data_IF_032256163603
#
_entry.id   IF_032256163603
#
_cell.length_a   1.000
_cell.length_b   1.000
_cell.length_c   1.000
_cell.angle_alpha   90.00
_cell.angle_beta   90.00
_cell.angle_gamma   90.00
#
_symmetry.space_group_name_H-M   'P 1'
#
loop_
_entity.id
_entity.type
_entity.pdbx_description
1 polymer ?
#
# COMPACT_ATOMS: atom_id res chain seq x y z
N UNK A 1 -8.55 -26.55 -11.67
CA UNK A 1 -8.99 -26.35 -10.28
C UNK A 1 -8.30 -27.45 -9.08
N UNK A 2 -7.40 -27.26 -8.53
CA UNK A 2 -6.77 -28.26 -7.72
C UNK A 2 -7.16 -28.11 -6.48
N UNK A 3 -8.19 -28.48 -5.50
CA UNK A 3 -9.09 -28.43 -3.97
C UNK A 3 -7.92 -28.76 -3.19
N UNK A 4 -7.42 -28.07 -2.09
CA UNK A 4 -6.28 -28.16 -1.46
C UNK A 4 -7.80 -28.98 -0.18
N UNK A 5 -7.04 -30.14 0.27
CA UNK A 5 -7.28 -30.83 1.43
C UNK A 5 -7.07 -30.01 2.42
N UNK A 6 -7.49 -30.39 4.23
CA UNK A 6 -7.38 -29.78 5.15
C UNK A 6 -5.72 -29.89 5.62
N UNK A 7 -5.54 -31.11 5.67
CA UNK A 7 -3.82 -30.85 5.93
C UNK A 7 -2.69 -29.93 4.89
N UNK A 8 -3.46 -30.41 3.61
CA UNK A 8 -2.61 -29.27 2.71
C UNK A 8 -2.82 -27.84 3.52
N UNK A 9 -3.77 -27.27 3.83
CA UNK A 9 -3.99 -26.22 4.11
C UNK A 9 -3.25 -25.47 5.60
N UNK A 10 -3.33 -26.37 6.80
CA UNK A 10 -2.28 -26.19 7.89
C UNK A 10 -0.76 -26.59 7.46
N UNK A 11 -0.91 -27.34 6.75
CA UNK A 11 0.80 -27.47 6.19
C UNK A 11 0.91 -25.76 5.19
N UNK A 12 0.32 -25.50 4.63
CA UNK A 12 0.81 -24.29 4.02
C UNK A 12 0.87 -23.14 4.69
N UNK A 13 -0.01 -23.23 5.75
CA UNK A 13 -0.16 -22.15 6.63
C UNK A 13 1.23 -21.88 7.78
N UNK A 14 1.47 -22.90 8.20
CA UNK A 14 3.20 -23.54 8.66
C UNK A 14 4.16 -23.08 8.18
N UNK A 15 4.01 -23.16 6.67
CA UNK A 15 5.10 -22.33 6.03
C UNK A 15 5.33 -21.18 5.95
N UNK A 16 3.99 -20.31 5.60
CA UNK A 16 4.01 -18.66 5.57
C UNK A 16 3.99 -18.60 7.57
N UNK A 17 3.52 -19.20 8.38
CA UNK A 17 4.40 -18.49 9.70
C UNK A 17 5.34 -18.74 9.73
N UNK A 18 6.25 -19.87 9.50
CA UNK A 18 7.61 -20.09 8.96
C UNK A 18 8.42 -18.47 8.33
N UNK A 19 7.91 -18.74 7.39
CA UNK A 19 8.21 -17.63 6.42
C UNK A 19 8.23 -16.32 6.94
N UNK A 20 7.14 -16.11 7.25
CA UNK A 20 7.10 -14.60 7.98
C UNK A 20 7.94 -14.78 9.32
N UNK A 21 8.01 -15.49 10.37
CA UNK A 21 8.76 -15.23 10.90
C UNK A 21 10.27 -14.83 10.72
N UNK A 22 10.74 -15.79 9.56
CA UNK A 22 12.52 -15.35 9.17
C UNK A 22 12.29 -14.17 8.86
N UNK A 23 11.64 -13.68 8.18
CA UNK A 23 11.70 -12.20 7.27
C UNK A 23 11.44 -11.16 8.43
N UNK A 24 10.81 -11.32 9.40
CA UNK A 24 10.56 -10.27 10.55
C UNK A 24 11.99 -10.54 11.14
N UNK A 25 12.30 -11.27 11.52
CA UNK A 25 13.80 -11.76 12.46
C UNK A 25 14.62 -10.89 11.52
N UNK A 26 15.01 -11.34 10.08
CA UNK A 26 15.82 -10.36 9.64
C UNK A 26 15.57 -8.76 9.32
N UNK A 27 14.40 -8.53 9.14
CA UNK A 27 13.85 -6.93 9.31
C UNK A 27 14.46 -6.41 10.78
N UNK A 28 14.05 -6.89 11.42
CA UNK A 28 14.47 -6.80 13.07
C UNK A 28 16.03 -6.26 12.83
N UNK A 29 16.79 -7.41 12.59
CA UNK A 29 18.17 -7.36 12.66
C UNK A 29 18.92 -6.59 11.87
N UNK A 30 18.54 -6.12 11.04
CA UNK A 30 18.75 -5.23 9.79
C UNK A 30 18.76 -3.73 10.15
N UNK A 31 20.00 -2.98 10.64
CA UNK A 31 20.61 -2.07 11.12
C UNK A 31 20.42 -0.80 9.94
N UNK A 32 20.23 -1.15 8.83
CA UNK A 32 20.19 0.10 7.62
C UNK A 32 19.05 0.49 6.65
N UNK A 33 18.94 1.82 6.79
CA UNK A 33 18.42 2.31 5.29
C UNK A 33 17.80 1.87 4.25
N UNK A 34 18.02 0.44 4.14
CA UNK A 34 18.44 -0.02 2.73
C UNK A 34 16.73 -0.77 2.87
N UNK A 35 16.59 -1.32 1.40
CA UNK A 35 15.59 -2.36 0.96
C UNK A 35 15.77 -4.11 1.70
N UNK A 36 14.67 -4.55 2.17
CA UNK A 36 14.56 -5.95 2.87
C UNK A 36 15.43 -6.78 2.32
N UNK A 37 16.59 -6.88 3.67
CA UNK A 37 17.93 -8.17 3.18
C UNK A 37 16.97 -9.34 2.17
N UNK A 38 16.35 -10.35 2.73
CA UNK A 38 16.07 -11.08 1.84
C UNK A 38 15.03 -11.53 0.46
N UNK A 39 14.55 -9.50 0.02
CA UNK A 39 13.90 -8.80 -0.95
C UNK A 39 14.15 -9.70 -2.12
N UNK A 40 15.31 -9.74 -2.78
CA UNK A 40 16.10 -9.90 -3.60
C UNK A 40 15.91 -11.66 -3.83
N UNK A 41 16.24 -12.40 -3.18
CA UNK A 41 16.96 -14.00 -3.00
C UNK A 41 15.20 -14.51 -3.36
N UNK A 42 14.39 -14.00 -2.22
CA UNK A 42 12.54 -14.40 -2.23
C UNK A 42 12.26 -14.36 -3.93
N UNK A 43 12.59 -12.95 -4.50
CA UNK A 43 12.21 -12.83 -5.57
C UNK A 43 13.11 -13.39 -6.87
N UNK A 44 14.48 -14.02 -6.49
CA UNK A 44 14.86 -14.78 -7.31
C UNK A 44 13.88 -16.11 -7.33
N UNK A 45 13.67 -17.07 -6.45
CA UNK A 45 12.68 -17.71 -6.32
C UNK A 45 11.32 -17.62 -6.74
N UNK A 46 10.88 -17.17 -7.46
CA UNK A 46 9.29 -16.55 -7.91
C UNK A 46 8.60 -16.78 -6.32
N UNK A 47 9.11 -16.44 -5.08
CA UNK A 47 8.39 -16.42 -4.08
C UNK A 47 7.54 -15.05 -3.80
N UNK A 48 8.18 -14.06 -4.18
CA UNK A 48 7.02 -12.93 -4.47
C UNK A 48 5.59 -13.30 -4.68
N UNK A 49 5.74 -13.95 -6.66
CA UNK A 49 4.71 -14.16 -6.88
C UNK A 49 3.75 -15.52 -6.39
N UNK A 50 4.43 -16.54 -5.74
CA UNK A 50 3.76 -17.21 -5.14
C UNK A 50 2.93 -17.39 -3.81
N UNK A 51 3.71 -16.01 -3.15
CA UNK A 51 3.33 -15.51 -1.69
C UNK A 51 1.75 -14.81 -2.30
N UNK A 52 2.06 -13.89 -3.21
CA UNK A 52 0.46 -13.19 -3.90
C UNK A 52 -0.36 -14.09 -4.19
N UNK A 53 0.04 -15.36 -4.74
CA UNK A 53 -1.09 -16.13 -5.51
C UNK A 53 -1.63 -16.92 -3.84
N UNK A 54 -0.93 -17.25 -3.19
CA UNK A 54 -1.44 -17.94 -1.87
C UNK A 54 -2.46 -16.60 -1.26
N UNK A 55 -2.00 -15.48 -1.46
CA UNK A 55 -2.80 -14.26 -0.74
C UNK A 55 -4.43 -13.99 -1.54
N UNK A 56 -4.08 -14.19 -2.67
CA UNK A 56 -5.70 -13.88 -3.08
C UNK A 56 -6.28 -14.82 -3.49
N UNK A 57 -5.50 -16.46 -3.54
CA UNK A 57 -6.53 -17.56 -3.27
C UNK A 57 -6.81 -18.42 -1.92
N UNK A 58 -6.13 -17.12 -0.82
CA UNK A 58 -6.19 -18.25 0.45
C UNK A 58 -7.60 -17.92 0.74
N UNK A 59 -8.07 -19.73 1.23
CA UNK A 59 -9.16 -20.20 1.42
C UNK A 59 -9.65 -20.13 2.85
N UNK A 60 -8.25 -19.55 3.64
CA UNK A 60 -8.58 -18.92 5.03
C UNK A 60 -7.94 -18.12 5.52
N UNK A 61 -8.70 -17.37 7.04
CA UNK A 61 -8.25 -15.81 7.33
C UNK A 61 -6.58 -15.76 7.54
N UNK A 62 -5.73 -16.80 8.08
CA UNK A 62 -4.44 -17.29 8.34
C UNK A 62 -3.83 -17.20 6.99
N UNK A 63 -3.73 -17.69 6.26
CA UNK A 63 -2.85 -18.16 4.93
C UNK A 63 -3.02 -16.46 4.23
N UNK A 64 -3.85 -15.76 4.49
CA UNK A 64 -3.89 -14.56 4.19
C UNK A 64 -3.71 -13.58 4.47
N UNK A 65 -3.82 -13.82 6.44
CA UNK A 65 -2.72 -12.68 7.12
C UNK A 65 -1.26 -13.10 6.83
N UNK A 66 -0.82 -14.10 7.07
CA UNK A 66 0.27 -14.19 7.00
C UNK A 66 1.33 -14.00 5.66
N UNK A 67 0.42 -14.04 4.33
CA UNK A 67 0.90 -13.88 2.99
C UNK A 67 1.11 -11.79 2.89
N UNK A 68 0.26 -11.33 3.68
CA UNK A 68 0.01 -10.17 3.21
C UNK A 68 1.12 -9.50 4.44
N UNK A 69 0.96 -10.31 5.22
CA UNK A 69 2.73 -9.99 6.15
C UNK A 69 3.55 -9.63 5.81
N UNK A 70 3.91 -11.46 5.08
CA UNK A 70 5.09 -11.55 4.15
C UNK A 70 5.17 -10.10 3.42
N UNK A 71 4.61 -10.16 2.80
CA UNK A 71 4.07 -8.81 1.03
C UNK A 71 4.89 -7.43 1.89
N UNK A 72 4.34 -7.06 2.77
CA UNK A 72 4.30 -6.05 3.61
C UNK A 72 5.98 -5.94 3.96
N UNK A 73 6.62 -6.73 4.55
CA UNK A 73 7.49 -6.96 5.38
C UNK A 73 8.84 -6.91 4.43
N UNK A 74 8.56 -7.51 3.30
CA UNK A 74 9.69 -7.96 2.14
C UNK A 74 9.66 -6.26 1.29
N UNK A 75 8.43 -5.63 1.30
CA UNK A 75 8.55 -4.35 0.40
C UNK A 75 9.09 -3.24 0.97
N UNK A 76 9.43 -3.82 2.66
CA UNK A 76 10.20 -2.40 3.23
C UNK A 76 10.95 -1.60 2.04
N UNK A 77 11.05 -0.43 1.58
CA UNK A 77 11.43 0.72 0.83
C UNK A 77 11.68 0.61 -0.55
N UNK A 78 11.14 -0.52 -0.72
CA UNK A 78 10.40 -0.99 -2.17
C UNK A 78 8.91 -0.67 -2.79
N UNK A 79 8.65 0.12 -3.82
CA UNK A 79 7.66 0.23 -4.56
C UNK A 79 6.79 -0.75 -4.84
N UNK A 80 5.81 -0.95 -4.12
CA UNK A 80 4.59 -1.69 -4.84
C UNK A 80 4.45 -1.04 -6.47
N UNK A 81 4.53 -1.75 -7.28
CA UNK A 81 3.31 -0.55 -9.05
C UNK A 81 2.48 -1.07 -8.92
N UNK A 82 1.67 -1.83 -8.47
CA UNK A 82 0.45 -2.64 -8.67
C UNK A 82 -0.04 -1.66 -7.68
N UNK A 83 -1.47 -0.75 -7.85
CA UNK A 83 -1.91 0.29 -6.83
C UNK A 83 -3.29 -0.78 -6.18
N UNK A 84 -3.58 -1.72 -7.00
CA UNK A 84 -4.73 -2.69 -6.36
C UNK A 84 -3.94 -3.52 -5.45
N UNK A 85 -3.34 -4.50 -5.91
CA UNK A 85 -2.33 -5.29 -4.78
C UNK A 85 -1.52 -4.04 -3.78
N UNK A 86 -1.22 -3.16 -3.75
CA UNK A 86 -0.57 -2.47 -2.75
C UNK A 86 -1.93 -2.32 -2.01
N UNK A 87 -3.20 -1.55 -2.33
CA UNK A 87 -4.75 -1.20 -1.78
C UNK A 87 -4.73 -2.82 -0.83
N UNK A 88 -5.06 -3.61 -1.59
CA UNK A 88 -5.27 -4.73 -0.98
C UNK A 88 -4.39 -5.43 0.27
N UNK A 89 -3.04 -5.46 0.11
CA UNK A 89 -1.78 -5.82 1.20
C UNK A 89 -2.27 -4.70 2.25
N UNK A 90 -2.51 -3.49 2.05
CA UNK A 90 -2.74 -2.47 3.51
C UNK A 90 -3.90 -3.07 4.23
N UNK A 91 -4.92 -3.14 3.28
CA UNK A 91 -6.40 -3.38 3.51
C UNK A 91 -6.05 -4.62 4.99
N UNK A 92 -5.40 -5.69 4.05
CA UNK A 92 -5.07 -6.94 4.82
C UNK A 92 -4.89 -6.75 5.91
N UNK A 93 -2.89 -6.19 6.13
CA UNK A 93 -2.39 -6.09 7.33
C UNK A 93 -2.99 -4.82 8.39
N UNK A 94 -4.02 -4.12 7.89
CA UNK A 94 -4.73 -3.41 8.82
C UNK A 94 -5.70 -4.24 9.32
N UNK A 95 -6.44 -5.17 9.37
CA UNK A 95 -7.12 -6.47 9.65
C UNK A 95 -6.27 -6.92 10.65
N UNK A 96 -4.92 -7.25 10.20
CA UNK A 96 -4.30 -8.37 11.26
C UNK A 96 -4.01 -7.57 12.52
N UNK A 97 -4.17 -5.63 12.86
CA UNK A 97 -3.78 -5.08 13.98
C UNK A 97 -4.67 -5.46 15.24
N UNK A 98 -6.36 -5.99 14.39
CA UNK A 98 -7.32 -5.91 15.41
C UNK A 98 -7.17 -7.76 15.37
N UNK A 99 -6.79 -8.98 14.96
CA UNK A 99 -6.53 -10.26 15.30
C UNK A 99 -6.76 -10.67 16.59
N UNK A 100 -6.64 -11.96 17.23
CA UNK A 100 -6.57 -12.14 18.96
C UNK A 100 -5.45 -12.70 18.66
N UNK A 101 -5.13 -13.33 17.76
CA UNK A 101 -3.55 -14.03 17.70
C UNK A 101 -2.55 -12.75 17.47
N UNK A 102 -1.69 -12.97 18.41
CA UNK A 102 -0.51 -11.55 19.06
C UNK A 102 0.62 -11.74 17.61
N UNK A 103 0.67 -13.14 17.30
CA UNK A 103 1.43 -13.18 16.34
C UNK A 103 1.60 -12.40 14.99
N UNK A 104 -0.18 -12.56 14.72
CA UNK A 104 -0.59 -12.31 13.73
C UNK A 104 -0.87 -10.44 13.89
N UNK A 105 -1.05 -10.52 14.65
CA UNK A 105 -1.10 -8.76 15.15
C UNK A 105 0.26 -8.28 15.00
N UNK A 106 1.13 -8.33 15.84
CA UNK A 106 2.84 -8.27 15.76
C UNK A 106 2.88 -7.87 14.51
N UNK A 107 3.18 -9.11 13.49
CA UNK A 107 3.05 -8.96 12.08
C UNK A 107 2.38 -8.02 11.46
N UNK A 108 1.12 -7.78 11.70
CA UNK A 108 0.19 -6.87 11.04
C UNK A 108 0.64 -5.43 11.05
N UNK A 109 1.20 -5.13 12.51
CA UNK A 109 1.88 -3.64 12.83
C UNK A 109 3.07 -3.37 12.09
N UNK A 110 4.24 -4.80 11.68
CA UNK A 110 5.56 -4.91 11.24
C UNK A 110 5.44 -4.67 9.92
N UNK A 111 4.65 -5.02 8.93
CA UNK A 111 4.00 -5.06 7.54
C UNK A 111 3.51 -3.43 7.28
N UNK A 112 2.73 -3.10 8.37
CA UNK A 112 2.32 -1.57 7.93
C UNK A 112 3.53 -0.76 8.29
N UNK A 113 4.45 -0.75 9.23
CA UNK A 113 5.20 -0.14 9.36
C UNK A 113 6.31 0.00 7.93
N UNK A 114 7.00 -1.17 7.63
CA UNK A 114 7.71 -1.31 6.47
C UNK A 114 7.19 -1.17 4.94
N UNK A 115 5.59 -1.12 5.09
CA UNK A 115 5.04 -0.24 3.75
C UNK A 115 5.14 1.24 3.70
N UNK A 116 5.23 2.04 5.40
CA UNK A 116 5.04 3.37 5.44
C UNK A 116 6.40 4.27 4.59
N UNK A 117 7.59 2.87 4.57
CA UNK A 117 8.71 3.69 4.81
C UNK A 117 8.91 3.58 2.92
N UNK A 118 8.11 2.75 2.10
CA UNK A 118 8.13 3.49 0.85
C UNK A 118 8.03 3.89 0.04
N UNK A 119 8.57 3.98 -0.90
CA UNK A 119 8.63 5.67 -2.09
C UNK A 119 7.30 5.90 -2.23
N UNK A 120 6.16 4.82 -2.15
CA UNK A 120 4.77 5.14 -2.75
C UNK A 120 4.23 5.79 -1.38
N UNK A 121 4.63 5.61 -0.32
CA UNK A 121 4.06 6.15 0.89
C UNK A 121 4.68 7.72 0.93
N UNK A 122 6.11 7.93 1.01
CA UNK A 122 6.49 9.41 0.11
C UNK A 122 5.99 9.93 -0.64
N UNK A 123 5.72 9.97 -2.39
CA UNK A 123 5.20 10.47 -2.81
C UNK A 123 3.54 10.67 -2.39
N UNK A 124 2.86 9.97 -2.10
CA UNK A 124 1.27 9.93 -1.58
C UNK A 124 1.60 11.27 -0.64
N UNK A 125 2.61 11.49 0.31
CA UNK A 125 2.72 12.79 1.15
C UNK A 125 3.49 13.70 0.37
N UNK A 126 4.18 13.82 0.00
CA UNK A 126 4.70 14.99 -0.87
C UNK A 126 3.03 15.73 -2.27
N UNK A 127 2.97 14.47 -2.05
CA UNK A 127 1.38 15.09 -3.59
C UNK A 127 0.15 15.87 -2.56
N UNK A 128 0.24 15.34 -1.44
CA UNK A 128 -0.76 15.65 -0.34
C UNK A 128 -0.25 17.14 0.28
N UNK A 129 1.46 17.54 0.46
CA UNK A 129 1.59 18.62 0.61
C UNK A 129 1.61 19.52 -0.54
N UNK A 130 2.19 19.25 -1.81
CA UNK A 130 2.02 20.50 -2.65
C UNK A 130 1.00 20.82 -2.62
N UNK A 131 -0.54 19.84 -3.07
CA UNK A 131 -2.03 20.32 -3.04
C UNK A 131 -2.08 21.47 -1.96
N UNK A 132 -1.81 21.21 -0.47
CA UNK A 132 -1.96 21.99 0.13
C UNK A 132 -1.64 23.47 0.11
N UNK A 133 0.16 23.29 -0.09
CA UNK A 133 0.93 24.28 -0.54
C UNK A 133 0.36 25.65 -1.45
N UNK A 134 -0.32 24.66 -2.34
CA UNK A 134 -1.27 25.58 -3.53
C UNK A 134 -2.63 25.94 -3.87
N UNK A 135 -2.79 25.25 -2.47
CA UNK A 135 -4.18 26.19 -2.02
C UNK A 135 -5.06 27.17 -2.67
N UNK A 136 -5.64 27.13 -3.61
CA UNK A 136 -6.34 28.52 -4.21
C UNK A 136 -5.19 29.08 -4.96
N UNK A 137 -4.02 28.67 -5.42
CA UNK A 137 -2.73 28.96 -6.07
C UNK A 137 -2.85 28.43 -7.33
N UNK A 138 -1.92 28.80 -8.40
CA UNK A 138 -1.68 27.92 -9.54
C UNK A 138 -0.22 27.86 -9.38
N UNK A 139 -0.05 25.94 -9.81
CA UNK A 139 1.12 25.63 -9.78
C UNK A 139 1.60 25.43 -10.93
N UNK A 140 2.84 26.59 -11.27
CA UNK A 140 3.60 26.75 -11.56
C UNK A 140 4.08 26.36 -13.18
N UNK A 141 4.56 24.79 -12.98
CA UNK A 141 5.14 23.38 -13.73
C UNK A 141 3.82 23.23 -14.02
N UNK A 142 3.51 23.07 -15.48
CA UNK A 142 2.03 22.21 -16.10
C UNK A 142 2.37 21.12 -15.87
N UNK A 143 3.19 20.44 -15.76
CA UNK A 143 4.03 19.03 -16.01
C UNK A 143 3.55 18.33 -14.25
N UNK A 144 4.43 19.57 -13.82
CA UNK A 144 3.82 18.85 -12.21
C UNK A 144 2.48 18.91 -11.35
N UNK A 145 2.22 20.38 -12.18
CA UNK A 145 0.07 20.26 -12.14
C UNK A 145 -0.47 19.21 -12.48
N UNK A 146 -0.22 18.70 -13.34
CA UNK A 146 -1.61 17.37 -14.10
C UNK A 146 -0.62 16.20 -13.41
N UNK A 147 0.56 15.60 -13.15
CA UNK A 147 0.83 14.72 -12.16
C UNK A 147 0.39 14.78 -11.32
N UNK A 148 0.54 15.97 -10.33
CA UNK A 148 -0.38 15.96 -9.03
C UNK A 148 -1.33 15.65 -8.53
N UNK A 149 -2.30 16.84 -9.19
CA UNK A 149 -3.68 16.77 -9.72
C UNK A 149 -3.74 14.61 -10.08
N UNK A 150 -3.61 13.99 -10.95
CA UNK A 150 -3.46 12.64 -11.27
C UNK A 150 -3.67 12.21 -10.37
N UNK A 151 -2.05 12.01 -9.58
CA UNK A 151 -1.73 11.56 -8.56
C UNK A 151 -2.59 11.83 -7.24
N UNK A 152 -3.33 12.85 -6.78
CA UNK A 152 -4.27 13.20 -5.53
C UNK A 152 -5.68 12.32 -6.43
N UNK A 153 -6.01 12.27 -7.38
CA UNK A 153 -7.38 11.76 -8.04
C UNK A 153 -7.21 10.29 -7.46
N UNK A 154 -6.52 9.86 -7.84
CA UNK A 154 -5.90 8.54 -7.62
C UNK A 154 -6.18 8.12 -6.31
N UNK A 155 -5.67 8.56 -5.63
CA UNK A 155 -5.48 8.63 -3.80
C UNK A 155 -6.62 8.78 -3.24
N UNK A 156 -7.85 9.64 -4.14
CA UNK A 156 -8.87 10.21 -3.62
C UNK A 156 -10.07 8.74 -3.58
N UNK A 157 -9.78 7.95 -5.00
CA UNK A 157 -10.09 6.42 -5.15
C UNK A 157 -9.84 5.57 -4.62
N UNK A 158 -8.51 5.44 -4.05
CA UNK A 158 -7.67 4.42 -3.85
C UNK A 158 -7.85 4.47 -1.52
N UNK A 159 -8.16 5.76 -1.17
CA UNK A 159 -8.20 5.74 0.21
C UNK A 159 -9.53 5.85 0.60
N UNK A 160 -9.56 5.74 2.14
CA UNK A 160 -10.82 5.71 3.00
C UNK A 160 -10.44 6.03 3.64
N UNK A 161 -11.78 6.16 4.32
CA UNK A 161 -11.95 7.41 5.93
C UNK A 161 -11.29 8.47 5.79
N UNK A 162 -10.15 8.75 6.66
CA UNK A 162 -9.23 10.46 7.40
C UNK A 162 -8.83 10.68 6.04
N UNK A 163 -7.98 9.86 5.50
CA UNK A 163 -6.50 10.39 4.51
C UNK A 163 -7.35 10.27 3.20
N UNK A 164 -8.89 9.83 2.86
CA UNK A 164 -9.75 10.24 1.37
C UNK A 164 -10.21 11.71 1.84
N UNK A 165 -10.99 12.34 2.82
CA UNK A 165 -11.37 13.49 3.67
C UNK A 165 -9.95 14.73 3.50
N UNK A 166 -8.93 14.28 3.71
CA UNK A 166 -7.52 15.25 3.08
C UNK A 166 -7.33 15.22 1.88
N UNK A 167 -7.60 14.33 1.16
CA UNK A 167 -6.79 14.15 -0.13
C UNK A 167 -8.05 14.75 -1.21
N UNK A 168 -9.72 14.73 -0.82
CA UNK A 168 -10.45 15.21 -0.82
C UNK A 168 -10.09 16.79 -0.77
N UNK A 169 -10.05 17.35 0.38
CA UNK A 169 -10.15 18.99 0.37
C UNK A 169 -8.21 19.49 -0.35
N UNK A 170 -7.51 18.45 -0.04
CA UNK A 170 -6.56 18.98 -0.98
C UNK A 170 -7.23 19.96 -2.82
N UNK A 171 -7.97 18.71 -3.24
CA UNK A 171 -8.44 19.00 -4.60
C UNK A 171 -9.69 19.85 -4.69
N UNK A 172 -10.56 19.91 -3.47
CA UNK A 172 -11.58 21.09 -3.36
C UNK A 172 -10.38 22.28 -3.66
N UNK A 173 -9.44 22.17 -2.51
CA UNK A 173 -8.65 23.61 -2.45
C UNK A 173 -8.01 24.01 -3.69
N UNK A 174 -7.02 23.14 -4.12
CA UNK A 174 -6.80 23.33 -5.67
C UNK A 174 -7.81 23.46 -6.68
N UNK A 175 -8.96 23.51 -6.93
CA UNK A 175 -9.78 24.05 -7.51
C UNK A 175 -10.37 25.06 -7.27
N UNK A 176 -10.20 25.54 -6.22
CA UNK A 176 -10.73 27.60 -6.23
C UNK A 176 -9.74 28.07 -7.21
N UNK A 177 -8.60 27.54 -7.52
CA UNK A 177 -8.11 28.49 -8.75
C UNK A 177 -8.71 27.78 -9.79
N UNK A 178 -8.53 28.71 -10.94
CA UNK A 178 -9.07 28.17 -12.55
C UNK A 178 -8.39 26.95 -13.20
N UNK A 179 -7.51 27.56 -13.21
CA UNK A 179 -6.18 26.42 -14.19
C UNK A 179 -6.06 24.88 -13.99
N UNK A 180 -6.18 25.04 -12.66
CA UNK A 180 -5.86 23.86 -11.95
C UNK A 180 -7.65 23.11 -11.71
N UNK A 181 -8.68 24.06 -11.65
CA UNK A 181 -9.80 23.34 -12.16
C UNK A 181 -10.25 23.01 -13.65
N UNK A 182 -9.76 23.75 -14.30
CA UNK A 182 -9.82 22.84 -16.14
C UNK A 182 -8.83 21.88 -15.87
N UNK A 183 -7.66 22.21 -15.28
CA UNK A 183 -6.73 20.62 -15.45
C UNK A 183 -7.56 19.51 -14.76
N UNK A 184 -8.23 19.51 -13.97
CA UNK A 184 -9.01 18.04 -13.18
C UNK A 184 -10.13 17.80 -14.53
N UNK A 185 -10.82 19.04 -14.89
CA UNK A 185 -11.84 18.53 -16.20
C UNK A 185 -11.34 17.95 -17.35
N UNK A 186 -9.69 18.65 -18.10
CA UNK A 186 -9.26 18.15 -18.80
C UNK A 186 -9.46 16.22 -18.63
N UNK A 187 -8.98 16.13 -17.61
CA UNK A 187 -8.55 14.42 -17.26
C UNK A 187 -9.68 13.84 -16.57
N UNK A 188 -10.98 14.39 -16.90
CA UNK A 188 -12.14 13.87 -16.72
C UNK A 188 -12.58 13.43 -15.36
N UNK A 189 -12.11 14.79 -14.48
CA UNK A 189 -12.43 14.45 -13.08
C UNK A 189 -13.45 16.07 -12.83
N UNK A 190 -14.46 15.64 -12.22
CA UNK A 190 -15.40 17.11 -11.92
C UNK A 190 -15.11 17.43 -10.52
N UNK A 191 -14.41 18.71 -9.84
CA UNK A 191 -14.63 18.84 -8.82
C UNK A 191 -15.14 19.15 -8.13
N UNK A 192 -16.58 19.55 -8.55
CA UNK A 192 -18.26 19.78 -7.93
C UNK A 192 -18.77 17.96 -7.07
N UNK A 193 -18.33 17.31 -7.90
CA UNK A 193 -18.14 15.64 -7.47
C UNK A 193 -17.97 15.53 -5.95
N UNK A 194 -17.14 16.39 -5.38
CA UNK A 194 -16.49 16.33 -3.88
C UNK A 194 -17.29 17.14 -3.00
N UNK A 195 -18.03 17.63 -3.35
CA UNK A 195 -19.08 18.20 -2.33
C UNK A 195 -20.07 17.55 -2.15
#
# INVERSE_FOLDING_TARGET
MRMFNYSDLEGIQDILEGIAYIINLAEVESRDGSTHPHFNLVAQFNGIERILELFRRAPNNQIRNFSAACMGILYRKQAISDPTMRREIIVQCRSCIYDKDVFVEMLGQQALYCLSQSPNESKDLASLCIGYLYSGRRIPNRQMQRDIILHLIRLYRNYDGIKRTYVRIALLDLALESNNKQAMMDIGFDPLSLV
#
